data_IF_667994636174
#
_entry.id   IF_667994636174
#
_cell.length_a   1.000
_cell.length_b   1.000
_cell.length_c   1.000
_cell.angle_alpha   90.00
_cell.angle_beta   90.00
_cell.angle_gamma   90.00
#
_symmetry.space_group_name_H-M   'P 1'
#
loop_
_entity.id
_entity.type
_entity.pdbx_description
1 polymer ?
#
# COMPACT_ATOMS: atom_id res chain seq x y z
N UNK A 1 -89.91 26.15 -18.14
CA UNK A 1 -88.87 25.56 -18.50
C UNK A 1 -87.68 25.76 -18.29
N UNK A 2 -87.43 25.49 -17.00
CA UNK A 2 -85.78 25.75 -16.89
C UNK A 2 -85.29 25.10 -17.35
N UNK A 3 -83.46 24.73 -18.25
CA UNK A 3 -82.23 24.81 -18.87
C UNK A 3 -81.31 24.60 -17.24
N UNK A 4 -81.42 23.67 -16.65
CA UNK A 4 -79.99 23.61 -15.42
C UNK A 4 -78.29 23.07 -16.60
N UNK A 5 -77.78 24.65 -16.32
CA UNK A 5 -76.62 24.05 -17.33
C UNK A 5 -75.44 23.33 -15.95
N UNK A 6 -75.38 22.14 -15.95
CA UNK A 6 -74.34 21.44 -15.62
C UNK A 6 -72.86 21.67 -15.43
N UNK A 7 -72.37 22.08 -14.35
CA UNK A 7 -70.40 22.74 -14.65
C UNK A 7 -69.70 21.36 -14.15
N UNK A 8 -69.06 20.66 -15.55
CA UNK A 8 -68.16 19.73 -15.56
C UNK A 8 -67.41 20.50 -14.54
N UNK A 9 -66.83 20.23 -13.59
CA UNK A 9 -65.22 20.34 -12.87
C UNK A 9 -63.86 19.03 -13.49
N UNK A 10 -63.53 19.96 -14.18
CA UNK A 10 -62.32 19.40 -14.85
C UNK A 10 -60.90 19.20 -13.47
N UNK A 11 -60.77 18.27 -12.69
CA UNK A 11 -59.76 18.87 -12.55
C UNK A 11 -58.57 18.25 -13.13
N UNK A 12 -57.58 19.24 -13.20
CA UNK A 12 -56.22 19.09 -13.98
C UNK A 12 -55.84 18.41 -12.70
N UNK A 13 -55.22 17.06 -12.98
CA UNK A 13 -54.12 16.50 -12.01
C UNK A 13 -52.64 17.21 -12.65
N UNK A 14 -52.11 18.16 -11.61
CA UNK A 14 -50.57 18.42 -11.59
C UNK A 14 -49.46 17.49 -11.60
N UNK A 15 -49.24 16.32 -12.51
CA UNK A 15 -48.43 15.30 -12.29
C UNK A 15 -46.96 16.25 -11.76
N UNK A 16 -46.32 17.10 -10.97
CA UNK A 16 -45.02 17.34 -10.80
C UNK A 16 -44.78 15.89 -10.96
N UNK A 17 -43.79 16.04 -12.16
CA UNK A 17 -42.58 14.85 -12.01
C UNK A 17 -41.58 15.71 -11.25
N UNK A 18 -41.28 15.29 -9.74
CA UNK A 18 -40.08 14.97 -9.30
C UNK A 18 -38.95 14.32 -9.66
N UNK A 19 -38.62 15.16 -11.04
CA UNK A 19 -36.71 14.94 -11.16
C UNK A 19 -36.09 15.18 -10.17
N UNK A 20 -35.96 14.26 -9.59
CA UNK A 20 -34.98 13.67 -8.73
C UNK A 20 -33.76 13.86 -9.35
N UNK A 21 -33.23 14.80 -8.78
CA UNK A 21 -31.92 14.69 -9.76
C UNK A 21 -30.95 13.92 -8.83
N UNK A 22 -30.93 12.64 -9.94
CA UNK A 22 -29.63 11.80 -9.22
C UNK A 22 -28.34 12.40 -9.81
N UNK A 23 -28.00 13.48 -8.29
CA UNK A 23 -26.88 14.00 -8.52
C UNK A 23 -25.67 13.05 -8.64
N UNK A 24 -25.37 12.91 -9.69
CA UNK A 24 -24.05 12.23 -9.61
C UNK A 24 -23.07 12.09 -9.09
N UNK A 25 -23.12 11.18 -8.20
CA UNK A 25 -22.17 11.05 -6.55
C UNK A 25 -20.57 11.34 -7.37
N UNK A 26 -20.27 12.38 -7.67
CA UNK A 26 -18.99 13.20 -8.34
C UNK A 26 -17.58 11.94 -7.43
N UNK A 27 -17.24 11.18 -8.73
CA UNK A 27 -17.10 9.60 -7.93
C UNK A 27 -15.72 9.50 -6.60
N UNK A 28 -16.52 9.44 -5.47
CA UNK A 28 -16.03 9.23 -4.29
C UNK A 28 -14.72 8.28 -4.29
N UNK A 29 -13.27 9.04 -4.28
CA UNK A 29 -12.38 8.23 -4.38
C UNK A 29 -12.24 6.83 -3.89
N UNK A 30 -12.62 5.60 -4.67
CA UNK A 30 -12.43 4.30 -3.97
C UNK A 30 -11.09 4.44 -3.42
N UNK A 31 -10.77 4.42 -1.58
CA UNK A 31 -9.44 4.06 -1.40
C UNK A 31 -9.20 2.92 -0.82
N UNK A 32 -8.01 2.53 -1.15
CA UNK A 32 -7.34 1.05 -0.44
C UNK A 32 -6.20 1.11 0.42
N UNK A 33 -5.63 0.68 0.99
CA UNK A 33 -4.53 0.80 1.98
C UNK A 33 -3.45 -0.65 1.34
N UNK A 34 -2.40 0.00 1.34
CA UNK A 34 -1.38 -0.82 1.63
C UNK A 34 -0.33 -1.23 2.35
N UNK A 35 -0.29 -2.23 3.03
CA UNK A 35 0.60 -2.47 4.09
C UNK A 35 1.83 -3.19 3.83
N UNK A 36 3.03 -2.37 3.85
CA UNK A 36 4.51 -2.86 3.16
C UNK A 36 5.22 -3.74 4.11
N UNK A 37 5.14 -4.80 3.91
CA UNK A 37 6.05 -5.78 4.10
C UNK A 37 6.16 -5.86 6.15
N UNK A 38 5.41 -6.10 6.45
CA UNK A 38 5.43 -6.23 7.87
C UNK A 38 5.57 -7.65 8.26
N UNK A 39 7.21 -8.14 7.97
CA UNK A 39 7.51 -9.36 8.00
C UNK A 39 8.77 -9.78 9.13
N UNK A 40 8.79 -11.06 9.52
CA UNK A 40 9.46 -11.16 10.82
C UNK A 40 11.02 -10.86 10.40
N UNK A 41 11.74 -11.27 9.19
CA UNK A 41 13.15 -10.64 9.30
C UNK A 41 13.42 -9.41 9.17
N UNK A 42 12.08 -8.37 9.11
CA UNK A 42 12.48 -6.98 9.16
C UNK A 42 11.94 -6.23 10.37
N UNK A 43 11.78 -7.23 11.46
CA UNK A 43 11.66 -6.63 12.88
C UNK A 43 12.65 -6.88 14.04
N UNK A 44 12.92 -5.84 14.93
CA UNK A 44 13.01 -6.48 16.31
C UNK A 44 12.79 -7.49 16.88
N UNK A 45 11.30 -7.13 16.99
CA UNK A 45 10.51 -7.90 17.82
C UNK A 45 11.10 -9.83 17.47
N UNK A 46 10.95 -9.81 16.20
CA UNK A 46 11.37 -11.36 16.18
C UNK A 46 12.86 -11.48 15.56
N UNK A 47 14.33 -10.14 16.23
CA UNK A 47 15.66 -10.50 16.03
C UNK A 47 15.98 -11.09 14.45
N UNK A 48 15.33 -9.79 13.44
CA UNK A 48 15.15 -10.32 11.96
C UNK A 48 16.17 -10.17 11.38
N UNK A 49 16.98 -10.65 10.52
CA UNK A 49 17.83 -11.08 9.78
C UNK A 49 18.23 -9.49 9.04
N UNK A 50 17.30 -8.33 8.61
CA UNK A 50 17.66 -7.17 8.37
C UNK A 50 16.42 -6.91 9.47
N UNK A 51 16.26 -6.41 10.51
CA UNK A 51 15.83 -5.90 11.41
C UNK A 51 16.10 -4.00 11.16
N UNK A 52 14.50 -3.81 11.26
CA UNK A 52 14.88 -1.86 11.30
C UNK A 52 14.59 -1.75 12.65
N UNK A 53 15.38 -0.36 12.81
CA UNK A 53 15.00 0.12 14.40
C UNK A 53 13.59 0.55 14.60
N UNK A 54 13.14 0.62 15.27
CA UNK A 54 11.75 0.88 15.94
C UNK A 54 11.10 0.05 15.61
N UNK A 55 11.22 -1.01 15.18
CA UNK A 55 9.98 -2.71 14.70
C UNK A 55 10.08 -3.03 15.90
N UNK A 56 9.73 -2.49 17.11
CA UNK A 56 9.36 -3.80 18.17
C UNK A 56 7.90 -4.08 18.53
N UNK A 57 7.41 -4.68 19.72
CA UNK A 57 6.18 -5.29 19.99
C UNK A 57 5.51 -3.53 19.98
N UNK A 58 5.47 -2.58 20.22
CA UNK A 58 4.37 -1.30 20.11
C UNK A 58 4.52 -1.19 19.00
N UNK A 59 5.55 -1.29 18.30
CA UNK A 59 5.20 -0.81 16.78
C UNK A 59 4.15 -1.93 16.09
N UNK A 60 4.62 -2.82 15.99
CA UNK A 60 3.58 -4.17 15.51
C UNK A 60 2.10 -3.91 15.96
N UNK A 61 1.56 -3.78 17.59
CA UNK A 61 0.80 -3.21 17.86
C UNK A 61 -0.02 -2.20 17.75
N UNK A 62 0.26 -1.17 17.47
CA UNK A 62 0.12 0.04 16.52
C UNK A 62 0.24 -0.04 15.43
N UNK A 63 0.98 -0.92 14.78
CA UNK A 63 0.20 -0.87 13.28
C UNK A 63 -1.28 -1.74 13.06
N UNK A 64 -1.06 -2.91 14.18
CA UNK A 64 -2.34 -4.12 13.31
C UNK A 64 -3.47 -2.97 13.95
N UNK A 65 -3.11 -1.73 15.12
CA UNK A 65 -5.03 -1.42 15.51
C UNK A 65 -5.20 -0.34 14.36
N UNK A 66 -4.32 0.31 13.72
CA UNK A 66 -4.68 1.35 13.19
C UNK A 66 -4.76 0.93 11.58
N UNK A 67 -4.49 -0.69 11.15
CA UNK A 67 -5.17 -1.16 10.26
C UNK A 67 -6.26 -1.87 10.27
N UNK A 68 -6.50 -1.99 11.50
CA UNK A 68 -7.96 -2.41 11.86
C UNK A 68 -9.30 -1.36 11.72
N UNK A 69 -8.65 -0.16 12.56
CA UNK A 69 -9.76 1.08 12.20
C UNK A 69 -9.93 1.51 10.69
N UNK A 70 -8.88 1.16 10.14
CA UNK A 70 -8.85 1.53 8.23
C UNK A 70 -10.20 0.41 7.86
N UNK A 71 -9.57 -0.98 8.32
CA UNK A 71 -10.63 -2.25 7.36
C UNK A 71 -11.97 -1.89 8.01
N UNK A 72 -12.47 -1.20 9.39
CA UNK A 72 -13.67 -0.73 10.37
C UNK A 72 -14.04 0.10 9.54
N UNK A 73 -13.71 1.04 9.06
CA UNK A 73 -13.99 2.24 8.02
C UNK A 73 -14.20 1.54 6.76
N UNK A 74 -14.47 0.77 6.25
CA UNK A 74 -14.50 0.29 4.85
C UNK A 74 -13.59 -0.17 3.93
N UNK A 75 -12.02 0.63 4.46
CA UNK A 75 -11.34 0.26 3.51
C UNK A 75 -10.60 -0.95 2.98
N UNK A 76 -10.67 -1.56 1.87
CA UNK A 76 -10.16 -2.54 1.53
C UNK A 76 -8.67 -2.98 1.84
N UNK A 77 -7.67 -4.11 2.66
CA UNK A 77 -6.34 -3.89 2.90
C UNK A 77 -5.75 -4.64 2.17
N UNK A 78 -4.65 -4.66 1.65
CA UNK A 78 -3.72 -5.19 0.79
C UNK A 78 -2.28 -5.22 1.50
N UNK A 79 -1.43 -6.35 1.79
CA UNK A 79 -0.15 -6.12 1.82
C UNK A 79 0.75 -6.85 0.87
N UNK A 80 2.14 -6.29 1.03
CA UNK A 80 3.01 -6.89 0.55
C UNK A 80 3.78 -7.48 0.99
N UNK A 81 4.74 -8.51 0.46
CA UNK A 81 5.39 -9.69 1.18
C UNK A 81 6.46 -9.87 0.21
N UNK A 82 7.67 -9.68 1.05
CA UNK A 82 8.95 -10.22 0.05
C UNK A 82 8.66 -11.70 0.72
N UNK A 83 9.26 -12.31 -0.84
CA UNK A 83 9.09 -13.64 -0.82
C UNK A 83 10.33 -14.63 -1.73
N UNK A 84 11.70 -14.14 -1.18
CA UNK A 84 12.36 -14.55 -1.53
C UNK A 84 13.53 -16.20 -1.96
N UNK A 85 13.31 -16.60 -3.16
CA UNK A 85 13.74 -17.82 -3.26
C UNK A 85 15.43 -17.98 -2.15
N UNK A 86 15.87 -18.91 -2.17
CA UNK A 86 17.14 -19.28 -1.46
C UNK A 86 18.43 -18.89 -2.45
N UNK A 87 18.13 -18.85 -3.37
CA UNK A 87 19.04 -18.39 -4.40
C UNK A 87 19.00 -17.01 -4.73
N UNK A 88 18.73 -15.92 -4.15
CA UNK A 88 18.41 -14.95 -4.44
C UNK A 88 18.98 -14.01 -4.96
N UNK A 89 19.89 -13.10 -6.32
CA UNK A 89 20.85 -12.66 -6.31
C UNK A 89 20.94 -10.99 -5.46
N UNK A 90 19.60 -10.95 -4.62
CA UNK A 90 20.62 -9.52 -3.70
C UNK A 90 20.99 -9.73 -2.42
N UNK A 91 21.23 -11.63 -2.20
CA UNK A 91 21.80 -12.06 -1.02
C UNK A 91 23.28 -12.09 -1.03
N UNK A 92 24.03 -11.26 -0.17
CA UNK A 92 25.60 -11.42 -0.31
C UNK A 92 25.99 -13.20 0.16
N UNK A 93 24.84 -13.71 0.41
CA UNK A 93 25.72 -15.52 1.17
C UNK A 93 25.75 -15.89 -0.82
N UNK A 94 25.38 -14.98 -1.79
CA UNK A 94 25.00 -15.96 -2.73
C UNK A 94 26.24 -14.98 -3.70
N UNK A 95 27.06 -14.34 -3.26
CA UNK A 95 28.38 -13.70 -3.93
C UNK A 95 29.94 -14.20 -3.43
N UNK A 96 30.46 -14.80 -4.16
CA UNK A 96 31.49 -15.32 -3.31
C UNK A 96 32.61 -14.23 -2.62
N UNK A 97 32.99 -14.12 -1.81
CA UNK A 97 34.08 -12.76 -1.21
C UNK A 97 33.08 -11.38 -1.09
N UNK A 98 31.92 -11.61 -1.11
CA UNK A 98 31.00 -10.49 -1.22
C UNK A 98 30.55 -10.63 0.57
N UNK A 99 30.21 -9.47 1.04
CA UNK A 99 29.71 -9.22 2.36
C UNK A 99 28.56 -8.62 2.28
N UNK A 100 27.62 -8.20 3.33
CA UNK A 100 26.38 -7.50 3.68
C UNK A 100 26.64 -6.00 3.35
N UNK A 101 25.80 -5.55 2.62
CA UNK A 101 25.75 -3.86 2.43
C UNK A 101 27.03 -3.67 0.94
N UNK A 102 27.99 -4.76 0.46
CA UNK A 102 28.36 -4.50 -0.44
C UNK A 102 27.62 -4.06 -1.62
N UNK A 103 27.56 -3.40 -2.37
CA UNK A 103 27.19 -2.59 -4.07
C UNK A 103 27.82 -3.46 -4.41
N UNK A 104 26.83 -4.33 -6.00
CA UNK A 104 27.91 -4.67 -6.79
C UNK A 104 26.85 -3.87 -8.40
N UNK A 105 27.23 -4.66 -9.28
CA UNK A 105 26.84 -4.39 -10.50
C UNK A 105 25.50 -5.53 -11.24
N UNK A 106 24.29 -5.33 -10.82
CA UNK A 106 23.52 -6.77 -11.23
C UNK A 106 22.44 -6.14 -12.77
N UNK A 107 22.34 -6.24 -13.89
CA UNK A 107 21.89 -6.26 -14.75
C UNK A 107 22.36 -4.77 -14.98
N UNK A 108 23.32 -4.32 -14.74
CA UNK A 108 23.95 -2.98 -15.14
C UNK A 108 23.44 -1.83 -14.23
N UNK A 109 22.59 -2.31 -13.49
CA UNK A 109 22.09 -1.10 -12.07
C UNK A 109 23.05 -1.81 -10.79
N UNK A 110 23.00 -0.90 -9.93
CA UNK A 110 23.84 -1.03 -8.05
C UNK A 110 22.79 -1.46 -7.53
N UNK A 111 23.20 -2.70 -7.22
CA UNK A 111 22.67 -3.50 -6.24
C UNK A 111 23.55 -3.65 -5.01
N UNK A 112 22.47 -3.44 -3.90
CA UNK A 112 22.64 -3.37 -2.62
C UNK A 112 22.88 -4.69 -2.14
N UNK A 113 23.87 -5.37 -1.88
CA UNK A 113 24.03 -7.22 -1.03
C UNK A 113 23.08 -7.03 0.51
N UNK A 114 22.24 -7.31 0.65
CA UNK A 114 21.57 -8.13 1.65
C UNK A 114 21.71 -9.28 2.20
N UNK A 115 21.52 -9.00 3.96
CA UNK A 115 21.74 -10.40 4.37
C UNK A 115 20.41 -11.03 4.10
N UNK A 116 20.38 -12.70 4.39
CA UNK A 116 19.21 -12.95 3.67
C UNK A 116 18.39 -13.22 4.47
N UNK A 117 16.96 -12.62 3.72
CA UNK A 117 15.54 -12.19 4.40
C UNK A 117 14.24 -12.78 3.77
N UNK A 118 13.82 -12.92 4.56
CA UNK A 118 12.03 -13.88 4.00
C UNK A 118 12.39 -14.22 3.19
N UNK A 119 13.12 -15.70 3.21
CA UNK A 119 13.41 -16.35 2.31
C UNK A 119 12.13 -17.69 2.64
N UNK A 120 11.65 -17.49 1.49
CA UNK A 120 10.53 -18.60 1.37
C UNK A 120 10.21 -19.90 2.44
N UNK A 121 8.69 -19.94 2.88
CA UNK A 121 8.81 -20.73 3.52
C UNK A 121 9.52 -20.57 5.10
N UNK A 122 10.13 -19.91 5.84
CA UNK A 122 10.47 -19.60 6.69
C UNK A 122 10.02 -18.33 7.62
N UNK A 123 10.06 -18.66 8.86
CA UNK A 123 9.55 -17.57 10.12
C UNK A 123 9.94 -16.46 9.78
N UNK A 124 10.74 -16.00 9.45
CA UNK A 124 11.19 -14.83 8.63
C UNK A 124 10.29 -13.82 7.66
N UNK A 125 10.07 -14.85 6.64
CA UNK A 125 8.99 -14.52 5.68
C UNK A 125 7.92 -14.12 5.99
N UNK A 126 7.12 -14.38 7.44
CA UNK A 126 5.67 -14.37 7.86
C UNK A 126 5.52 -13.20 8.18
N UNK A 127 4.11 -12.60 7.28
CA UNK A 127 3.51 -10.94 7.99
C UNK A 127 3.37 -11.63 9.61
N UNK A 128 3.44 -10.04 10.37
CA UNK A 128 3.09 -10.51 11.68
C UNK A 128 1.84 -9.66 12.07
N UNK A 129 1.04 -8.78 11.23
CA UNK A 129 -0.39 -8.46 11.41
C UNK A 129 -0.71 -10.09 11.19
N UNK A 130 -2.50 -9.87 11.74
CA UNK A 130 -3.76 -11.02 11.23
C UNK A 130 -4.01 -10.77 10.20
N UNK A 131 -3.77 -12.19 9.67
CA UNK A 131 -4.12 -11.92 7.74
C UNK A 131 -5.52 -12.08 7.70
N UNK A 132 -6.41 -11.95 8.34
CA UNK A 132 -7.41 -11.77 8.15
C UNK A 132 -8.32 -10.05 7.94
N UNK A 133 -6.80 -9.72 8.45
CA UNK A 133 -7.28 -8.05 8.19
C UNK A 133 -7.02 -7.65 6.42
N UNK A 134 -6.25 -8.49 6.06
CA UNK A 134 -6.20 -8.43 4.17
C UNK A 134 -6.99 -9.19 3.22
N UNK A 135 -7.22 -8.59 2.40
CA UNK A 135 -8.53 -8.63 1.31
C UNK A 135 -7.46 -9.65 0.43
N UNK A 136 -5.97 -9.40 0.32
CA UNK A 136 -5.12 -10.14 -0.37
C UNK A 136 -3.61 -9.82 -0.67
N UNK A 137 -2.86 -11.13 0.08
CA UNK A 137 -1.25 -10.95 -0.01
C UNK A 137 -0.41 -10.92 -1.30
N UNK A 138 0.03 -9.74 -1.42
CA UNK A 138 0.69 -9.37 -2.79
C UNK A 138 2.45 -10.19 -2.66
N UNK A 139 2.57 -11.34 -2.87
CA UNK A 139 4.40 -11.17 -3.00
C UNK A 139 5.07 -11.20 -4.08
N UNK A 140 5.97 -10.42 -3.95
CA UNK A 140 7.13 -10.16 -4.40
C UNK A 140 8.50 -10.62 -4.37
N UNK A 141 9.11 -9.76 -4.94
CA UNK A 141 10.93 -10.41 -5.08
C UNK A 141 11.08 -12.16 -5.35
N UNK A 142 10.22 -12.69 -6.12
CA UNK A 142 10.01 -13.92 -6.37
C UNK A 142 10.86 -14.57 -7.51
N UNK A 143 11.83 -13.98 -8.59
CA UNK A 143 12.51 -13.65 -9.02
C UNK A 143 13.78 -13.77 -8.76
N UNK A 144 14.65 -15.12 -8.84
CA UNK A 144 15.94 -14.79 -7.87
C UNK A 144 16.85 -14.20 -8.53
N UNK A 145 16.79 -13.53 -9.51
CA UNK A 145 17.32 -13.09 -10.24
C UNK A 145 17.35 -11.17 -10.34
N UNK A 146 16.22 -10.93 -9.78
CA UNK A 146 15.82 -9.16 -9.75
C UNK A 146 15.44 -8.86 -8.53
N UNK A 147 15.99 -8.19 -8.12
CA UNK A 147 15.31 -7.51 -6.60
C UNK A 147 13.84 -6.70 -6.92
N UNK A 148 13.03 -7.08 -5.71
CA UNK A 148 11.57 -6.23 -5.81
C UNK A 148 11.41 -5.31 -4.54
N UNK A 149 12.13 -4.03 -4.43
CA UNK A 149 11.30 -3.20 -3.41
C UNK A 149 9.89 -3.27 -3.87
N UNK A 150 9.35 -2.41 -4.51
CA UNK A 150 7.86 -1.96 -4.89
C UNK A 150 6.95 -3.33 -4.71
N UNK A 151 5.66 -2.72 -4.26
CA UNK A 151 5.05 -4.31 -4.58
C UNK A 151 4.44 -4.10 -5.32
N UNK A 152 4.45 -3.43 -6.78
CA UNK A 152 3.91 -3.40 -8.03
C UNK A 152 4.84 -4.18 -9.31
N UNK A 153 5.94 -3.81 -8.99
CA UNK A 153 6.88 -4.71 -10.24
C UNK A 153 8.38 -5.04 -9.45
N UNK A 154 9.44 -6.29 -10.13
CA UNK A 154 10.44 -6.22 -9.55
C UNK A 154 11.15 -5.42 -10.64
N UNK A 155 12.21 -5.15 -10.29
CA UNK A 155 13.40 -4.63 -10.74
C UNK A 155 13.80 -4.60 -12.25
N UNK A 156 13.60 -5.97 -12.86
CA UNK A 156 13.14 -6.28 -14.21
C UNK A 156 12.11 -5.68 -14.96
N UNK A 157 11.09 -5.62 -14.41
CA UNK A 157 9.85 -4.51 -14.50
C UNK A 157 8.97 -5.92 -14.62
N UNK A 158 9.05 -7.16 -13.99
CA UNK A 158 7.87 -7.77 -13.82
C UNK A 158 7.15 -7.46 -13.00
N UNK A 159 5.55 -7.03 -13.52
CA UNK A 159 4.17 -6.70 -12.67
C UNK A 159 3.95 -8.04 -11.33
N UNK A 160 3.55 -7.43 -10.85
CA UNK A 160 2.93 -7.99 -9.41
C UNK A 160 1.43 -7.94 -9.84
N UNK A 161 0.33 -8.81 -8.91
CA UNK A 161 -0.93 -7.95 -8.95
C UNK A 161 -1.62 -7.07 -8.51
N UNK A 162 -0.89 -6.37 -7.75
CA UNK A 162 -0.80 -5.29 -7.04
C UNK A 162 -2.17 -4.50 -7.88
N UNK A 163 -1.76 -3.87 -9.04
CA UNK A 163 -2.36 -2.86 -9.52
C UNK A 163 -3.58 -3.67 -10.37
N UNK A 164 -3.49 -5.05 -10.61
CA UNK A 164 -5.03 -5.44 -11.20
C UNK A 164 -5.68 -5.43 -10.00
N UNK A 165 -5.61 -5.92 -8.72
CA UNK A 165 -6.40 -6.01 -7.48
C UNK A 165 -6.64 -4.74 -7.04
N UNK A 166 -6.12 -3.63 -7.24
CA UNK A 166 -6.70 -2.38 -7.48
C UNK A 166 -7.92 -1.59 -7.98
N UNK A 167 -7.32 -2.03 -9.32
CA UNK A 167 -8.36 -1.31 -10.49
C UNK A 167 -9.51 -2.30 -10.27
N UNK A 168 -9.46 -3.85 -9.61
CA UNK A 168 -11.11 -4.31 -9.71
C UNK A 168 -11.80 -3.69 -8.82
N UNK A 169 -10.99 -3.44 -7.65
CA UNK A 169 -11.85 -2.63 -6.45
C UNK A 169 -12.34 -1.01 -6.47
N UNK A 170 -11.99 -0.81 -7.64
CA UNK A 170 -11.97 0.69 -9.02
C UNK A 170 -11.30 1.69 -7.58
N UNK A 171 -10.43 1.03 -6.86
CA UNK A 171 -9.12 1.80 -6.20
C UNK A 171 -8.71 3.22 -7.06
N UNK A 172 -8.58 4.16 -6.58
CA UNK A 172 -8.07 5.04 -7.53
C UNK A 172 -7.07 6.37 -6.34
N UNK A 173 -7.15 5.82 -4.91
CA UNK A 173 -6.04 6.15 -3.95
C UNK A 173 -5.43 5.59 -3.22
N UNK A 174 -4.66 5.68 -2.28
CA UNK A 174 -4.18 4.14 -1.83
C UNK A 174 -3.19 5.25 -0.59
N UNK A 175 -3.68 4.40 0.84
CA UNK A 175 -2.84 4.75 2.23
C UNK A 175 -1.59 4.06 2.03
N UNK A 176 -0.34 3.99 2.25
CA UNK A 176 0.97 3.39 2.50
C UNK A 176 1.64 3.05 3.41
N UNK A 177 1.68 2.41 4.15
CA UNK A 177 3.16 2.69 5.24
C UNK A 177 3.13 0.98 5.47
N UNK A 178 4.17 1.11 6.22
CA UNK A 178 4.97 -0.41 6.78
C UNK A 178 6.63 0.34 6.77
N UNK A 179 7.10 -1.16 6.31
CA UNK A 179 8.76 -1.38 6.30
C UNK A 179 9.54 -1.55 4.64
N UNK A 180 10.32 -0.87 4.80
CA UNK A 180 11.01 0.87 4.91
C UNK A 180 10.80 1.28 4.59
N UNK A 181 10.67 2.80 4.55
CA UNK A 181 10.42 3.98 4.73
C UNK A 181 10.99 4.38 3.38
N UNK A 182 12.63 4.16 3.49
CA UNK A 182 13.19 4.59 2.19
C UNK A 182 13.17 3.32 1.22
N UNK A 183 12.90 2.21 1.24
CA UNK A 183 12.76 1.35 0.13
C UNK A 183 11.57 0.57 -0.34
N UNK A 184 11.23 -0.45 0.41
CA UNK A 184 9.74 -0.74 0.01
C UNK A 184 8.60 0.12 0.27
N UNK A 185 8.87 1.11 1.26
CA UNK A 185 7.70 1.48 0.97
C UNK A 185 7.74 2.78 0.73
N UNK A 186 8.93 3.47 0.04
CA UNK A 186 8.93 4.44 -1.20
C UNK A 186 8.90 4.10 -2.58
N UNK A 187 9.62 2.76 -2.76
CA UNK A 187 9.51 2.19 -4.21
C UNK A 187 7.83 1.70 -4.50
N UNK A 188 7.20 1.47 -3.72
CA UNK A 188 5.84 0.50 -3.34
C UNK A 188 4.89 2.41 -3.78
N UNK A 189 4.78 2.81 -3.16
CA UNK A 189 4.47 4.96 -3.14
C UNK A 189 4.82 5.37 -4.44
N UNK A 190 6.04 5.51 -4.94
CA UNK A 190 6.60 6.34 -6.46
C UNK A 190 5.60 5.20 -7.35
N UNK A 191 5.72 4.16 -6.99
CA UNK A 191 5.33 3.35 -8.45
C UNK A 191 3.46 3.27 -8.61
N UNK A 192 2.60 3.42 -7.42
CA UNK A 192 1.64 3.70 -6.84
C UNK A 192 0.95 5.49 -8.07
N UNK A 193 2.05 6.26 -7.74
CA UNK A 193 1.70 7.43 -8.31
C UNK A 193 1.95 7.23 -10.01
N UNK A 194 3.60 6.32 -10.09
CA UNK A 194 3.67 6.19 -11.78
C UNK A 194 2.10 5.42 -12.57
N UNK A 195 1.77 4.13 -11.88
CA UNK A 195 0.63 3.91 -12.10
C UNK A 195 -0.56 4.59 -12.25
N UNK A 196 -0.88 5.76 -11.93
CA UNK A 196 -2.16 7.28 -11.69
C UNK A 196 -2.88 6.82 -10.16
N UNK A 197 -2.52 6.17 -9.07
CA UNK A 197 -3.01 6.83 -8.14
C UNK A 197 -2.36 8.01 -7.22
N UNK A 198 -3.37 8.27 -6.44
CA UNK A 198 -3.25 9.49 -5.66
C UNK A 198 -2.54 8.43 -4.26
N UNK A 199 -1.66 9.20 -3.20
CA UNK A 199 -1.22 8.75 -2.43
C UNK A 199 -0.97 8.62 -1.43
N UNK A 200 -1.12 8.55 -0.10
CA UNK A 200 -0.99 9.57 1.38
C UNK A 200 0.22 8.26 1.69
N UNK A 201 1.14 8.58 2.40
CA UNK A 201 1.69 7.80 3.35
C UNK A 201 1.65 8.54 4.78
N UNK A 202 2.04 7.44 5.46
CA UNK A 202 1.50 7.45 7.26
C UNK A 202 2.78 7.16 7.92
N UNK A 203 3.23 8.38 8.22
CA UNK A 203 5.09 8.30 8.73
C UNK A 203 5.00 7.50 9.98
N UNK A 204 3.99 7.78 11.02
CA UNK A 204 4.40 6.76 12.24
C UNK A 204 3.89 5.45 12.04
N UNK A 205 3.39 4.90 10.82
CA UNK A 205 3.07 3.60 10.85
C UNK A 205 4.35 3.44 10.04
N UNK A 206 5.11 3.80 9.62
CA UNK A 206 6.40 3.43 8.86
C UNK A 206 7.78 3.75 9.51
N UNK A 207 8.84 2.85 9.24
CA UNK A 207 10.34 2.68 10.08
C UNK A 207 10.91 2.54 8.81
N UNK A 208 12.49 3.27 8.61
CA UNK A 208 13.35 3.43 7.91
C UNK A 208 14.42 2.88 7.74
N UNK A 209 15.07 1.95 7.60
CA UNK A 209 16.61 1.00 7.80
C UNK A 209 17.44 2.73 8.31
N UNK A 210 17.95 4.20 7.75
CA UNK A 210 18.31 4.86 8.10
C UNK A 210 17.24 6.69 8.08
N UNK A 211 17.90 7.47 9.46
CA UNK A 211 17.15 7.79 9.59
C UNK A 211 17.13 9.59 7.84
N UNK A 212 18.97 9.43 7.52
CA UNK A 212 18.99 10.18 6.59
C UNK A 212 18.36 9.85 5.19
N UNK A 213 18.26 8.66 4.99
CA UNK A 213 17.76 7.82 3.70
C UNK A 213 16.25 7.94 3.95
N UNK A 214 15.81 7.81 5.09
CA UNK A 214 14.17 8.09 5.28
C UNK A 214 13.78 8.98 4.94
N UNK A 215 14.31 10.60 5.37
CA UNK A 215 14.36 11.77 5.29
C UNK A 215 14.53 11.98 3.52
N UNK A 216 15.36 11.38 3.01
CA UNK A 216 15.73 12.20 1.44
C UNK A 216 14.48 11.37 0.61
N UNK A 217 13.48 9.93 1.33
CA UNK A 217 12.64 9.14 0.69
C UNK A 217 11.72 10.04 0.60
N UNK A 218 11.30 10.71 2.13
CA UNK A 218 10.02 11.58 2.00
C UNK A 218 10.15 12.60 1.23
N UNK A 219 11.00 13.38 1.37
CA UNK A 219 11.15 14.61 0.28
C UNK A 219 10.94 13.90 -1.08
N UNK A 220 11.70 13.34 -1.81
CA UNK A 220 11.57 12.59 -3.18
C UNK A 220 9.94 12.27 -3.57
N UNK A 221 8.97 11.16 -2.16
CA UNK A 221 7.91 11.13 -2.27
C UNK A 221 7.35 12.37 -2.56
N UNK A 222 7.20 13.48 -1.20
CA UNK A 222 6.68 15.32 -1.56
C UNK A 222 6.57 15.42 -2.91
N UNK A 223 7.88 15.71 -3.42
CA UNK A 223 7.95 16.13 -4.68
C UNK A 223 7.40 15.31 -5.71
N UNK A 224 7.07 14.22 -5.66
CA UNK A 224 5.62 13.33 -6.45
C UNK A 224 4.36 13.07 -6.03
N UNK A 225 4.24 14.71 -5.34
CA UNK A 225 2.41 14.64 -5.15
C UNK A 225 2.44 13.83 -4.07
N UNK A 226 2.82 12.97 -3.41
CA UNK A 226 2.05 11.89 -2.14
C UNK A 226 2.46 13.18 -0.80
N UNK A 227 1.19 12.68 -0.46
CA UNK A 227 0.63 13.36 0.90
C UNK A 227 1.56 12.60 1.86
N UNK A 228 1.82 13.19 2.85
CA UNK A 228 2.64 12.36 3.97
C UNK A 228 2.27 12.84 5.23
N UNK A 229 1.39 12.05 5.88
CA UNK A 229 0.59 12.46 7.08
C UNK A 229 1.68 11.97 8.24
N UNK A 230 1.83 12.63 9.58
CA UNK A 230 2.44 12.42 10.49
C UNK A 230 2.21 11.24 11.13
N UNK A 231 0.36 11.04 11.62
CA UNK A 231 -0.75 9.84 12.15
C UNK A 231 -1.74 9.16 10.91
N UNK A 232 -2.59 8.74 11.37
CA UNK A 232 -3.31 8.31 10.83
C UNK A 232 -4.60 9.09 11.17
N UNK A 233 -5.35 9.63 10.66
CA UNK A 233 -6.45 10.45 10.73
C UNK A 233 -7.40 10.34 9.45
N UNK A 234 -8.20 10.08 9.87
CA UNK A 234 -9.47 9.33 9.00
C UNK A 234 -9.91 10.26 8.47
N UNK A 235 -10.23 11.79 9.08
CA UNK A 235 -11.12 12.62 7.70
C UNK A 235 -9.93 13.12 6.74
N UNK A 236 -8.37 13.62 7.23
CA UNK A 236 -7.38 13.85 6.44
C UNK A 236 -7.28 13.06 5.25
N UNK A 237 -7.67 11.86 5.42
CA UNK A 237 -7.38 10.86 3.98
C UNK A 237 -8.66 10.68 3.59
N UNK A 238 -9.88 11.03 3.90
CA UNK A 238 -10.45 11.35 2.90
C UNK A 238 -10.98 12.47 2.11
N UNK A 239 -10.46 13.60 3.09
CA UNK A 239 -10.18 15.10 2.32
C UNK A 239 -8.97 15.63 1.38
N UNK A 240 -8.20 14.60 1.53
CA UNK A 240 -7.14 14.70 0.29
C UNK A 240 -7.55 13.37 -0.76
#
# INVERSE_FOLDING_TARGET
>A
MEHSAGKTLVWALFFTVVLGGMAMAKDAAQMGVIVVDIQGDFTKLKNGSLAVDGTDEAYIKATEENTKKLKEAGYPIFATQDWHPKNHASFFTNHKGKKAFDVIKLHGKDQVLWPSHCVQKTPGADILLDKKLFKAVVKKGMDAQYDSYSGFQDDGGKKTDMDKLLKKDKINKVVVYGIATDYCVRATALDAVAAGYKVIMIKNLSRGVAPDTSQKAMDEMKAKGIVILDNLDLEKIKGN
#
